data_IF_852806759512
#
_entry.id   IF_852806759512
#
_cell.length_a   1.000
_cell.length_b   1.000
_cell.length_c   1.000
_cell.angle_alpha   90.00
_cell.angle_beta   90.00
_cell.angle_gamma   90.00
#
_symmetry.space_group_name_H-M   'P 1'
#
loop_
_entity.id
_entity.type
_entity.pdbx_description
1 polymer ?
#
# COMPACT_ATOMS: atom_id res chain seq x y z
N UNK A 1 28.10 11.49 -31.64
CA UNK A 1 27.80 12.31 -30.62
C UNK A 1 26.16 13.11 -31.32
N UNK A 2 25.45 12.85 -30.37
CA UNK A 2 23.85 12.87 -30.75
C UNK A 2 23.62 14.73 -30.51
N UNK A 3 22.94 15.07 -31.15
CA UNK A 3 22.50 16.46 -31.38
C UNK A 3 21.87 16.80 -29.73
N UNK A 4 22.17 18.17 -29.01
CA UNK A 4 21.88 18.48 -27.98
C UNK A 4 21.35 19.56 -28.50
N UNK A 5 19.65 20.23 -28.64
CA UNK A 5 19.00 21.44 -28.83
C UNK A 5 17.78 21.31 -28.08
N UNK A 6 17.35 22.69 -27.58
CA UNK A 6 16.45 22.76 -26.60
C UNK A 6 15.35 21.60 -26.95
N UNK A 7 14.75 21.13 -28.15
CA UNK A 7 14.13 20.53 -28.62
C UNK A 7 14.17 19.25 -28.04
N UNK A 8 15.19 18.76 -27.57
CA UNK A 8 16.13 17.90 -27.32
C UNK A 8 16.01 17.33 -25.85
N UNK A 9 15.93 18.67 -24.89
CA UNK A 9 15.61 18.84 -23.68
C UNK A 9 14.42 17.98 -22.65
N UNK A 10 13.89 17.62 -23.31
CA UNK A 10 12.56 16.70 -22.98
C UNK A 10 12.78 15.12 -22.67
N UNK A 11 13.37 15.26 -24.05
CA UNK A 11 13.84 13.84 -24.09
C UNK A 11 15.25 13.37 -23.37
N UNK A 12 16.07 13.89 -23.18
CA UNK A 12 16.80 13.93 -22.37
C UNK A 12 16.54 14.17 -20.67
N UNK A 13 15.52 14.90 -20.43
CA UNK A 13 14.60 14.87 -19.00
C UNK A 13 14.29 13.87 -19.09
N UNK A 14 13.31 13.05 -19.98
CA UNK A 14 12.49 12.27 -19.68
C UNK A 14 13.91 10.83 -19.75
N UNK A 15 15.00 10.57 -20.55
CA UNK A 15 15.89 9.46 -20.64
C UNK A 15 16.43 9.48 -19.31
N UNK A 16 17.29 10.95 -18.50
CA UNK A 16 17.29 10.59 -17.22
C UNK A 16 16.40 10.51 -15.71
N UNK A 17 15.74 10.89 -16.00
CA UNK A 17 14.33 10.56 -15.34
C UNK A 17 13.92 8.75 -15.44
N UNK A 18 13.63 8.54 -16.50
CA UNK A 18 14.05 7.10 -16.88
C UNK A 18 15.39 5.97 -16.48
N UNK A 19 16.05 6.27 -16.69
CA UNK A 19 17.78 5.93 -16.12
C UNK A 19 17.58 5.78 -14.64
N UNK A 20 17.07 7.22 -13.54
CA UNK A 20 17.05 7.69 -12.36
C UNK A 20 16.49 6.45 -11.79
N UNK A 21 15.45 5.96 -12.31
CA UNK A 21 14.06 5.36 -11.42
C UNK A 21 13.84 6.38 -10.21
N UNK A 22 12.19 5.61 -9.54
CA UNK A 22 12.31 6.49 -8.18
C UNK A 22 12.08 5.08 -7.31
N UNK A 23 11.66 5.76 -6.11
CA UNK A 23 12.27 4.86 -4.91
C UNK A 23 10.30 5.28 -4.48
N UNK A 24 9.84 3.93 -4.01
CA UNK A 24 8.93 4.01 -3.79
C UNK A 24 8.24 3.13 -2.44
N UNK A 25 8.28 3.43 -0.83
CA UNK A 25 8.47 2.64 0.37
C UNK A 25 6.67 2.80 0.69
N UNK A 26 6.18 1.94 0.81
CA UNK A 26 4.90 1.75 1.36
C UNK A 26 5.23 1.26 2.49
N UNK A 27 4.42 1.32 3.58
CA UNK A 27 4.33 0.27 4.98
C UNK A 27 2.66 -0.32 5.05
N UNK A 28 2.63 -1.19 5.88
CA UNK A 28 1.42 -1.96 5.86
C UNK A 28 1.26 -2.05 7.29
N UNK A 29 0.38 -1.82 8.07
CA UNK A 29 0.11 -1.57 9.15
C UNK A 29 -1.40 -1.59 9.57
N UNK A 30 -1.86 -2.76 10.65
CA UNK A 30 -3.00 -3.54 11.05
C UNK A 30 -2.80 -4.51 12.21
N UNK A 31 -3.68 -4.88 12.94
CA UNK A 31 -3.37 -6.48 13.81
C UNK A 31 -3.25 -7.49 13.04
N UNK A 32 -2.18 -8.01 14.13
CA UNK A 32 -2.21 -9.44 13.85
C UNK A 32 -3.31 -10.09 13.12
N UNK A 33 -2.52 -10.98 12.01
CA UNK A 33 -3.64 -11.81 11.52
C UNK A 33 -4.45 -11.39 10.65
N UNK A 34 -4.49 -10.17 10.00
CA UNK A 34 -5.21 -9.19 8.89
C UNK A 34 -4.67 -9.72 7.68
N UNK A 35 -3.74 -10.64 7.48
CA UNK A 35 -3.40 -10.82 6.15
C UNK A 35 -2.21 -9.80 5.43
N UNK A 36 -1.48 -8.87 6.53
CA UNK A 36 -0.32 -7.67 5.81
C UNK A 36 0.80 -8.52 4.86
N UNK A 37 0.87 -9.64 5.09
CA UNK A 37 2.23 -10.06 4.72
C UNK A 37 1.76 -11.10 3.49
N UNK A 38 0.67 -11.39 3.54
CA UNK A 38 -0.33 -11.82 2.49
C UNK A 38 -0.16 -10.95 1.20
N UNK A 39 -0.87 -9.73 1.77
CA UNK A 39 -1.23 -8.88 0.93
C UNK A 39 -0.02 -8.13 0.19
N UNK A 40 1.43 -8.32 0.92
CA UNK A 40 2.48 -8.06 0.14
C UNK A 40 3.08 -8.87 -0.29
N UNK A 41 2.93 -9.77 -0.03
CA UNK A 41 3.52 -11.33 -1.77
C UNK A 41 2.02 -10.48 -2.65
N UNK A 42 1.09 -10.39 -2.22
CA UNK A 42 0.24 -10.42 -3.50
C UNK A 42 0.36 -9.12 -4.34
N UNK A 43 0.74 -8.25 -3.89
CA UNK A 43 1.57 -7.06 -3.93
C UNK A 43 2.49 -7.31 -5.36
N UNK A 44 2.99 -7.80 -4.64
CA UNK A 44 4.89 -8.05 -5.71
C UNK A 44 4.23 -8.97 -6.76
N UNK A 45 3.63 -10.34 -6.45
CA UNK A 45 3.53 -11.22 -7.59
C UNK A 45 2.36 -10.75 -8.79
N UNK A 46 1.82 -9.27 -8.16
CA UNK A 46 1.17 -8.93 -9.20
C UNK A 46 1.31 -8.19 -10.51
N UNK A 47 2.59 -7.46 -9.84
CA UNK A 47 3.53 -6.56 -10.67
C UNK A 47 5.02 -7.45 -11.46
N UNK A 48 5.28 -8.18 -10.69
CA UNK A 48 6.48 -8.75 -11.28
C UNK A 48 6.31 -9.79 -12.25
N UNK A 49 6.75 -9.77 -13.77
CA UNK A 49 6.53 -10.68 -14.64
C UNK A 49 6.53 -11.99 -14.02
N UNK A 50 5.72 -12.82 -13.80
CA UNK A 50 5.26 -14.29 -13.62
C UNK A 50 6.28 -15.60 -14.07
N UNK A 51 7.41 -14.76 -14.46
CA UNK A 51 8.12 -15.76 -15.29
C UNK A 51 9.56 -16.06 -13.95
N UNK A 52 9.69 -15.00 -13.35
CA UNK A 52 10.59 -15.15 -12.13
C UNK A 52 10.52 -15.79 -11.19
N UNK A 53 9.60 -15.58 -10.60
CA UNK A 53 8.97 -16.27 -8.88
C UNK A 53 8.98 -17.92 -9.42
N UNK A 54 10.14 -18.87 -9.26
CA UNK A 54 9.93 -20.19 -9.32
C UNK A 54 8.61 -20.59 -7.93
N UNK A 55 7.60 -21.20 -7.91
CA UNK A 55 6.81 -21.76 -6.87
C UNK A 55 7.68 -22.68 -6.20
N UNK A 56 7.91 -21.93 -4.93
CA UNK A 56 8.58 -22.69 -3.95
C UNK A 56 7.37 -23.13 -3.24
N UNK A 57 7.42 -24.68 -3.02
CA UNK A 57 6.69 -25.58 -2.24
C UNK A 57 6.18 -24.87 -0.82
N UNK A 58 5.12 -24.35 -0.58
CA UNK A 58 4.74 -23.26 0.18
C UNK A 58 5.39 -23.78 1.53
N UNK A 59 6.05 -22.91 2.71
CA UNK A 59 6.03 -22.46 3.71
C UNK A 59 5.03 -21.53 4.24
N UNK A 60 4.38 -21.80 5.40
CA UNK A 60 3.27 -20.79 6.08
C UNK A 60 4.09 -19.18 6.67
N UNK A 61 3.44 -18.43 6.05
CA UNK A 61 3.87 -17.39 6.21
C UNK A 61 4.07 -17.15 7.67
N UNK A 62 5.25 -17.04 8.65
CA UNK A 62 5.80 -16.60 9.87
C UNK A 62 4.70 -15.16 10.66
N UNK A 63 4.29 -15.47 11.35
CA UNK A 63 4.07 -14.08 12.29
C UNK A 63 5.23 -13.06 12.23
N UNK A 64 4.90 -11.92 11.82
CA UNK A 64 5.60 -10.92 11.86
C UNK A 64 5.76 -10.31 13.20
N UNK A 65 6.99 -10.57 13.76
CA UNK A 65 7.40 -10.34 15.30
C UNK A 65 8.23 -8.77 15.04
N UNK A 66 9.05 -8.22 14.39
CA UNK A 66 9.68 -7.30 14.03
C UNK A 66 9.63 -6.61 12.99
N UNK A 67 9.65 -5.23 12.31
CA UNK A 67 9.58 -4.36 11.16
C UNK A 67 10.72 -4.91 9.97
N UNK A 68 10.30 -5.39 9.45
CA UNK A 68 10.79 -5.94 8.28
C UNK A 68 10.33 -5.24 6.65
N UNK A 69 11.51 -4.99 6.12
CA UNK A 69 11.72 -3.76 4.67
C UNK A 69 11.84 -4.77 3.02
N UNK A 70 11.02 -5.35 2.74
CA UNK A 70 11.28 -5.86 1.15
C UNK A 70 11.32 -5.29 0.37
N UNK A 71 12.77 -5.06 -0.35
CA UNK A 71 12.79 -4.29 -1.52
C UNK A 71 12.48 -4.98 -2.99
N UNK A 72 11.82 -4.49 -3.96
CA UNK A 72 12.02 -5.13 -5.27
C UNK A 72 12.22 -4.08 -6.18
N UNK A 73 13.10 -4.42 -7.33
CA UNK A 73 12.72 -3.53 -8.75
C UNK A 73 11.81 -3.89 -9.77
N UNK A 74 10.91 -2.76 -9.70
CA UNK A 74 9.93 -2.91 -10.90
C UNK A 74 9.86 -2.56 -12.18
N UNK A 75 10.04 -2.75 -12.96
CA UNK A 75 10.38 -1.84 -14.40
C UNK A 75 8.81 -1.78 -15.26
N UNK A 76 7.81 -1.05 -15.74
CA UNK A 76 6.67 -0.59 -16.27
C UNK A 76 7.22 0.41 -17.18
N UNK A 77 7.44 0.78 -18.48
CA UNK A 77 7.61 0.99 -20.01
C UNK A 77 8.68 1.31 -20.43
N UNK A 78 10.01 0.58 -19.48
CA UNK A 78 11.01 1.39 -19.74
C UNK A 78 11.36 2.50 -18.01
N UNK A 79 10.42 2.35 -17.31
CA UNK A 79 10.47 2.98 -15.76
C UNK A 79 11.60 2.10 -15.08
N UNK A 80 12.47 2.20 -14.23
CA UNK A 80 12.73 1.36 -13.34
C UNK A 80 11.99 1.83 -11.85
N UNK A 81 11.36 1.34 -11.05
CA UNK A 81 11.04 1.72 -9.88
C UNK A 81 11.36 0.75 -8.87
N UNK A 82 12.13 1.46 -7.79
CA UNK A 82 12.40 0.63 -6.52
C UNK A 82 11.40 0.90 -5.33
N UNK A 83 10.37 -0.53 -5.76
CA UNK A 83 9.17 -0.38 -4.40
C UNK A 83 9.91 -1.14 -3.08
N UNK A 84 10.10 -0.43 -2.61
CA UNK A 84 10.11 -1.28 -0.73
C UNK A 84 8.74 -1.23 0.09
N UNK A 85 8.42 -2.52 0.67
CA UNK A 85 7.36 -2.46 1.28
C UNK A 85 7.52 -3.15 2.68
N UNK A 86 7.15 -2.08 3.82
CA UNK A 86 7.77 -2.76 5.18
C UNK A 86 6.43 -3.40 5.70
N UNK A 87 6.59 -4.26 6.10
CA UNK A 87 5.77 -5.54 6.87
C UNK A 87 6.45 -4.80 8.55
N UNK A 88 5.07 -4.42 8.81
CA UNK A 88 5.35 -4.33 10.27
C UNK A 88 4.42 -5.60 11.60
N UNK A 89 5.22 -5.77 12.65
CA UNK A 89 4.14 -6.68 13.74
C UNK A 89 2.65 -6.32 13.76
N UNK A 90 1.78 -6.91 14.40
CA UNK A 90 0.47 -7.09 14.63
C UNK A 90 0.62 -6.15 15.89
N UNK A 91 -0.70 -5.38 16.28
CA UNK A 91 -0.91 -4.60 17.79
C UNK A 91 -2.33 -5.43 17.63
N UNK A 92 -2.69 -4.91 18.81
CA UNK A 92 -3.87 -5.45 19.99
C UNK A 92 -4.16 -7.05 20.15
N UNK A 93 -3.05 -7.41 20.48
CA UNK A 93 -2.71 -8.89 20.88
C UNK A 93 -3.19 -8.90 22.18
N UNK A 94 -2.13 -7.81 22.96
CA UNK A 94 -2.24 -7.43 24.85
C UNK A 94 -3.51 -7.41 25.27
N UNK A 95 -3.55 -7.00 26.64
CA UNK A 95 -4.61 -6.74 27.10
C UNK A 95 -4.58 -4.66 27.34
N UNK A 96 -2.98 -4.50 27.39
CA UNK A 96 -3.19 -3.43 27.58
C UNK A 96 -2.29 -3.09 26.16
N UNK A 97 -2.91 -2.29 25.30
CA UNK A 97 -2.60 -1.71 24.28
C UNK A 97 -1.98 -0.08 24.06
N UNK A 98 -2.19 0.60 25.23
CA UNK A 98 -1.58 1.85 24.96
C UNK A 98 -0.38 1.82 24.50
N UNK A 99 -0.09 3.12 23.63
CA UNK A 99 1.59 3.45 23.04
C UNK A 99 1.72 2.46 22.12
N UNK A 100 1.17 1.60 21.76
CA UNK A 100 1.03 0.17 20.67
C UNK A 100 1.39 0.66 19.16
N UNK A 101 1.59 1.69 19.11
CA UNK A 101 1.77 2.65 17.50
C UNK A 101 3.26 3.19 17.52
N UNK A 102 3.40 3.61 19.38
CA UNK A 102 4.87 4.42 18.92
C UNK A 102 6.07 3.34 18.08
N UNK A 103 6.03 1.85 18.75
CA UNK A 103 7.60 1.27 16.96
C UNK A 103 7.23 2.30 16.10
N UNK A 104 5.73 1.81 15.37
CA UNK A 104 5.59 2.22 13.61
C UNK A 104 5.18 4.18 13.90
N UNK A 105 5.25 4.50 14.54
CA UNK A 105 6.14 6.36 14.35
C UNK A 105 7.00 6.95 14.80
N UNK A 106 7.66 5.70 15.43
CA UNK A 106 9.33 6.13 15.99
C UNK A 106 10.04 5.89 14.34
N UNK A 107 9.43 4.41 14.27
CA UNK A 107 10.50 4.08 12.33
C UNK A 107 10.24 5.23 11.52
N UNK A 108 9.02 5.68 11.33
CA UNK A 108 8.68 6.53 10.29
C UNK A 108 9.49 8.07 10.77
N UNK A 109 9.43 8.53 11.84
CA UNK A 109 10.70 9.61 12.60
C UNK A 109 11.91 9.27 11.90
N UNK A 110 12.63 8.07 12.36
CA UNK A 110 13.59 7.72 12.36
C UNK A 110 14.07 7.84 10.56
N UNK A 111 13.33 7.46 9.76
CA UNK A 111 13.51 7.44 8.17
C UNK A 111 13.58 9.48 7.88
N UNK A 112 12.68 9.97 8.63
CA UNK A 112 12.59 11.39 8.23
C UNK A 112 13.97 12.10 8.59
N UNK A 113 14.40 11.60 9.88
CA UNK A 113 15.29 12.09 10.53
C UNK A 113 16.81 11.81 9.84
N UNK A 114 16.80 10.39 9.22
CA UNK A 114 18.27 9.63 8.05
C UNK A 114 17.86 10.72 6.69
N UNK A 115 16.81 10.95 6.32
CA UNK A 115 17.42 11.90 5.43
C UNK A 115 16.96 13.11 5.82
N UNK A 116 16.98 14.02 6.59
CA UNK A 116 17.29 15.66 7.41
C UNK A 116 18.38 15.53 7.63
N UNK A 117 19.11 14.12 8.26
CA UNK A 117 20.62 14.25 8.03
C UNK A 117 21.56 14.47 7.28
N UNK A 118 21.60 13.84 5.88
CA UNK A 118 21.77 13.56 4.40
C UNK A 118 21.67 15.25 3.90
N UNK A 119 20.48 15.61 4.06
CA UNK A 119 20.04 16.50 3.27
C UNK A 119 21.04 18.04 3.57
N UNK A 120 21.07 18.14 4.93
CA UNK A 120 21.98 19.04 5.71
C UNK A 120 22.99 19.27 5.85
N UNK A 121 23.87 17.83 5.51
CA UNK A 121 25.17 17.80 5.00
C UNK A 121 26.28 18.67 4.11
N UNK A 122 27.21 18.79 4.30
CA UNK A 122 27.73 20.02 3.43
C UNK A 122 28.34 19.36 2.43
N UNK A 123 28.79 17.53 2.33
CA UNK A 123 29.32 16.72 1.51
C UNK A 123 28.47 15.93 1.14
N UNK A 124 27.06 16.34 0.70
CA UNK A 124 25.96 15.88 0.40
C UNK A 124 26.08 14.85 -0.43
N UNK A 125 25.63 13.35 -0.57
CA UNK A 125 25.55 12.88 -2.05
C UNK A 125 25.11 13.52 -2.83
N UNK A 126 25.26 13.58 -4.10
CA UNK A 126 24.67 13.51 -5.95
C UNK A 126 23.06 13.43 -5.40
N UNK A 127 22.69 11.90 -4.77
CA UNK A 127 21.55 10.92 -4.73
C UNK A 127 21.47 10.60 -3.30
N UNK A 128 20.53 11.16 -2.41
CA UNK A 128 19.97 11.14 -1.30
C UNK A 128 19.05 10.19 -1.30
N UNK A 129 19.62 9.09 -0.94
CA UNK A 129 18.67 7.29 -0.68
C UNK A 129 17.29 7.58 0.10
N UNK A 130 16.07 7.94 -0.34
CA UNK A 130 15.08 7.93 0.20
C UNK A 130 14.40 6.59 1.13
N UNK A 131 14.69 6.87 1.98
CA UNK A 131 13.47 5.98 2.92
C UNK A 131 12.39 5.91 3.41
N UNK A 132 11.99 7.29 3.18
CA UNK A 132 10.82 7.60 3.77
C UNK A 132 9.69 6.92 3.29
N UNK A 133 8.95 6.98 4.35
CA UNK A 133 7.37 5.84 4.27
C UNK A 133 6.26 6.81 3.52
N UNK A 134 6.43 6.70 2.31
CA UNK A 134 5.18 7.38 1.25
C UNK A 134 4.15 7.37 1.69
N UNK A 135 3.07 5.91 1.74
CA UNK A 135 1.99 5.81 2.32
C UNK A 135 1.81 4.39 2.85
N UNK A 136 1.17 4.43 3.90
CA UNK A 136 0.50 3.99 5.06
C UNK A 136 -0.13 2.46 4.91
N UNK A 137 -0.70 1.34 4.00
CA UNK A 137 -1.63 0.87 4.35
C UNK A 137 -2.17 0.36 5.43
N UNK A 138 -3.25 1.06 5.85
CA UNK A 138 -4.57 0.74 6.96
C UNK A 138 -5.14 -0.73 7.19
N UNK A 139 -4.73 -1.63 7.42
CA UNK A 139 -5.44 -2.70 8.21
C UNK A 139 -6.54 -2.78 8.66
N UNK A 140 -8.33 -2.53 8.34
CA UNK A 140 -9.21 -2.73 9.33
C UNK A 140 -9.84 -3.95 9.18
N UNK A 141 -10.12 -4.55 10.55
CA UNK A 141 -10.69 -5.85 10.53
C UNK A 141 -12.34 -5.90 10.26
N UNK A 142 -12.41 -6.76 9.10
CA UNK A 142 -13.82 -7.01 8.54
C UNK A 142 -15.11 -7.38 10.07
N UNK A 143 -15.40 -6.44 10.43
CA UNK A 143 -16.37 -6.86 11.41
C UNK A 143 -17.69 -6.56 11.26
N UNK A 144 -17.64 -5.77 10.03
CA UNK A 144 -19.28 -5.16 10.17
C UNK A 144 -19.99 -4.63 10.39
N UNK A 145 -19.20 -3.71 12.05
CA UNK A 145 -19.86 -2.91 12.47
C UNK A 145 -19.24 -1.14 12.38
N UNK A 146 -18.39 -0.60 13.45
CA UNK A 146 -17.76 0.89 13.21
C UNK A 146 -16.16 0.29 13.51
N UNK A 147 -15.48 1.37 13.14
CA UNK A 147 -14.02 1.67 13.79
C UNK A 147 -14.31 1.14 15.40
N UNK A 148 -12.88 0.49 15.33
CA UNK A 148 -12.56 0.37 17.03
C UNK A 148 -12.00 1.74 17.48
N UNK A 149 -12.22 1.85 18.78
CA UNK A 149 -11.49 3.09 19.10
C UNK A 149 -9.70 3.02 19.52
N UNK A 150 -9.04 1.79 19.12
CA UNK A 150 -7.69 1.36 18.89
C UNK A 150 -7.98 2.23 17.50
N UNK A 151 -8.14 1.85 16.70
CA UNK A 151 -7.99 1.62 15.17
C UNK A 151 -7.93 3.45 15.21
N UNK A 152 -9.16 4.29 15.80
CA UNK A 152 -9.35 5.52 15.23
C UNK A 152 -8.02 6.22 16.02
N UNK A 153 -7.69 6.27 16.80
CA UNK A 153 -6.71 6.44 17.70
C UNK A 153 -5.01 6.65 16.80
N UNK A 154 -4.82 5.06 16.67
CA UNK A 154 -4.02 5.08 15.03
C UNK A 154 -3.68 5.75 14.34
N UNK A 155 -4.74 5.71 13.54
CA UNK A 155 -4.77 6.50 12.36
C UNK A 155 -4.45 7.86 12.86
N UNK A 156 -5.97 8.42 13.52
CA UNK A 156 -5.34 9.88 14.09
C UNK A 156 -3.92 10.33 14.30
N UNK A 157 -3.38 9.50 14.91
CA UNK A 157 -1.71 9.39 14.92
C UNK A 157 -0.92 9.36 13.92
N UNK A 158 -1.21 8.66 13.06
CA UNK A 158 -0.53 8.36 11.86
C UNK A 158 -0.72 9.73 11.12
N UNK A 159 -2.09 9.55 10.33
CA UNK A 159 -2.59 10.64 9.63
C UNK A 159 -1.60 12.23 9.61
N UNK A 160 -1.13 12.39 10.98
CA UNK A 160 -0.46 13.74 11.20
C UNK A 160 1.25 13.19 10.19
N UNK A 161 1.46 12.30 10.02
CA UNK A 161 3.50 11.89 9.62
C UNK A 161 3.44 11.52 8.56
N UNK A 162 2.25 10.64 7.85
CA UNK A 162 2.50 9.59 6.94
C UNK A 162 0.75 9.46 6.16
N UNK A 163 1.08 9.89 4.68
CA UNK A 163 -0.46 9.32 4.19
C UNK A 163 -0.91 8.07 4.85
N UNK A 164 -2.37 7.92 4.79
CA UNK A 164 -3.18 6.59 5.22
C UNK A 164 -3.72 6.19 3.85
N UNK A 165 -4.01 5.26 3.61
CA UNK A 165 -5.25 4.71 2.83
C UNK A 165 -5.25 3.43 3.37
N UNK A 166 -6.65 3.60 4.15
CA UNK A 166 -7.10 2.19 4.64
C UNK A 166 -8.03 1.32 4.12
N UNK A 167 -7.90 0.09 4.62
CA UNK A 167 -8.55 -1.19 3.97
C UNK A 167 -8.86 -2.00 4.47
N UNK A 168 -10.24 -2.14 4.06
CA UNK A 168 -10.96 -3.62 4.73
C UNK A 168 -9.85 -4.75 4.60
N UNK A 169 -9.51 -5.05 5.25
CA UNK A 169 -8.82 -6.57 5.25
C UNK A 169 -9.73 -7.92 5.20
N UNK A 170 -9.87 -8.95 4.50
CA UNK A 170 -10.30 -10.01 4.54
C UNK A 170 -11.79 -9.83 3.64
N UNK A 171 -11.97 -9.25 3.02
CA UNK A 171 -13.20 -8.51 2.53
C UNK A 171 -14.01 -9.76 2.16
N UNK A 172 -13.19 -11.28 1.75
CA UNK A 172 -13.96 -12.05 1.69
C UNK A 172 -14.75 -12.64 2.84
N UNK A 173 -15.10 -12.08 3.58
CA UNK A 173 -15.78 -12.34 4.91
C UNK A 173 -17.04 -11.76 5.60
N UNK A 174 -17.13 -10.85 4.14
CA UNK A 174 -18.39 -10.08 4.00
C UNK A 174 -19.13 -10.07 3.06
N UNK A 175 -20.46 -10.08 2.72
CA UNK A 175 -21.27 -10.10 1.65
C UNK A 175 -21.38 -8.73 1.03
N UNK A 176 -21.58 -8.46 0.46
CA UNK A 176 -21.54 -7.16 -0.76
C UNK A 176 -22.29 -6.01 0.33
N UNK A 177 -23.89 -6.46 0.23
CA UNK A 177 -23.99 -5.51 1.43
C UNK A 177 -23.52 -5.31 3.01
N UNK A 178 -23.31 -5.84 3.33
CA UNK A 178 -22.50 -6.09 4.61
C UNK A 178 -21.22 -4.95 4.36
N UNK A 179 -20.27 -5.39 3.14
CA UNK A 179 -19.23 -4.50 2.63
C UNK A 179 -19.61 -3.34 2.78
N UNK A 180 -20.72 -2.41 1.77
CA UNK A 180 -20.55 -1.35 1.62
C UNK A 180 -21.72 -0.69 2.61
N UNK A 181 -22.11 -1.37 3.67
CA UNK A 181 -22.74 -0.46 5.03
C UNK A 181 -21.10 -0.14 5.52
N UNK A 182 -20.47 -1.56 5.73
CA UNK A 182 -19.21 -0.92 6.33
C UNK A 182 -18.08 0.13 6.21
N UNK A 183 -18.41 0.50 4.78
CA UNK A 183 -17.57 1.19 4.02
C UNK A 183 -17.93 2.49 4.98
N UNK A 184 -19.60 2.76 4.33
CA UNK A 184 -20.06 3.72 4.60
C UNK A 184 -19.93 4.53 6.69
N UNK A 185 -20.08 3.39 7.02
CA UNK A 185 -19.58 3.20 8.79
C UNK A 185 -18.02 3.59 9.14
N UNK A 186 -17.40 3.29 8.42
CA UNK A 186 -15.85 3.24 8.36
C UNK A 186 -15.53 4.95 8.10
N UNK A 187 -16.17 5.43 6.61
CA UNK A 187 -16.08 6.67 6.66
C UNK A 187 -16.84 8.12 7.36
N UNK A 188 -17.63 7.41 7.91
CA UNK A 188 -18.48 8.11 9.00
C UNK A 188 -17.84 8.25 9.89
N UNK A 189 -16.70 7.72 10.61
CA UNK A 189 -16.12 7.44 12.00
C UNK A 189 -14.20 8.49 11.63
N UNK A 190 -14.16 7.78 9.90
CA UNK A 190 -13.11 8.42 9.96
C UNK A 190 -13.38 10.39 10.03
N UNK A 191 -14.91 11.28 9.41
CA UNK A 191 -14.75 12.00 9.08
C UNK A 191 -15.17 12.57 10.63
N UNK A 192 -15.73 11.98 11.26
CA UNK A 192 -16.34 12.54 13.07
C UNK A 192 -14.88 12.64 13.62
N UNK A 193 -14.25 12.06 13.52
CA UNK A 193 -12.51 11.74 14.14
C UNK A 193 -11.54 13.27 13.73
N UNK A 194 -11.91 13.24 12.24
CA UNK A 194 -10.91 14.36 11.49
C UNK A 194 -9.56 13.48 11.31
N UNK A 195 -9.58 12.46 10.54
CA UNK A 195 -8.70 11.27 9.79
C UNK A 195 -8.92 11.72 8.48
N UNK A 196 -8.03 12.20 8.03
CA UNK A 196 -7.47 12.65 6.40
C UNK A 196 -7.07 11.35 5.74
N UNK A 197 -7.64 11.01 5.13
CA UNK A 197 -6.73 9.76 4.50
C UNK A 197 -6.77 10.31 2.82
N UNK A 198 -5.51 9.33 2.66
CA UNK A 198 -5.44 9.57 0.79
C UNK A 198 -5.78 9.26 -0.11
N UNK A 199 -6.76 9.79 -1.21
CA UNK A 199 -5.92 11.12 -1.59
C UNK A 199 -6.38 12.68 -0.92
N UNK A 200 -6.19 13.02 -0.23
CA UNK A 200 -6.93 14.00 0.70
C UNK A 200 -7.68 15.40 -0.13
N UNK A 201 -8.01 15.78 -0.22
CA UNK A 201 -9.05 16.88 -1.41
C UNK A 201 -8.44 18.55 -1.27
N UNK A 202 -7.33 18.69 -0.56
CA UNK A 202 -6.58 19.51 0.05
C UNK A 202 -5.50 19.92 -1.61
N UNK A 203 -5.24 18.38 -1.26
CA UNK A 203 -4.03 18.49 -2.34
C UNK A 203 -4.12 18.12 -3.86
N UNK A 204 -5.93 18.65 -4.33
CA UNK A 204 -6.07 18.50 -5.39
C UNK A 204 -5.34 19.54 -6.41
N UNK A 205 -4.68 19.58 -7.39
CA UNK A 205 -4.15 20.62 -8.02
C UNK A 205 -4.45 21.00 -8.80
N UNK A 206 -5.65 20.37 -9.57
CA UNK A 206 -6.32 20.52 -10.99
C UNK A 206 -7.92 19.67 -10.83
N UNK A 207 -8.33 20.42 -12.05
CA UNK A 207 -10.03 19.87 -12.07
C UNK A 207 -9.90 18.53 -12.38
N UNK A 208 -8.95 17.53 -13.43
CA UNK A 208 -8.47 16.41 -13.91
C UNK A 208 -7.85 15.37 -12.51
N UNK A 209 -7.31 16.38 -11.86
CA UNK A 209 -6.39 15.28 -10.88
C UNK A 209 -8.16 14.85 -9.79
N UNK A 210 -8.75 15.88 -9.49
CA UNK A 210 -9.78 16.28 -8.57
C UNK A 210 -10.69 15.00 -9.14
N UNK A 211 -11.02 14.86 -10.25
CA UNK A 211 -12.14 13.68 -11.29
C UNK A 211 -11.44 12.74 -10.68
N UNK A 212 -10.00 12.63 -10.61
CA UNK A 212 -9.38 11.04 -10.72
C UNK A 212 -9.56 10.40 -9.26
N UNK A 213 -8.96 11.80 -8.29
CA UNK A 213 -9.20 11.60 -6.92
C UNK A 213 -10.37 11.09 -6.30
N UNK A 214 -11.81 12.18 -7.00
CA UNK A 214 -12.96 11.74 -6.62
C UNK A 214 -13.42 9.98 -5.79
N UNK A 215 -12.92 9.13 -7.83
CA UNK A 215 -13.42 8.14 -7.85
C UNK A 215 -12.39 7.30 -6.75
N UNK A 216 -11.26 7.33 -6.44
CA UNK A 216 -10.60 6.79 -5.55
C UNK A 216 -10.84 6.77 -4.10
N UNK A 217 -11.72 8.32 -3.46
CA UNK A 217 -12.15 8.35 -2.12
C UNK A 217 -13.12 7.87 -2.06
N UNK A 218 -14.35 7.97 -3.22
CA UNK A 218 -15.76 7.15 -3.70
C UNK A 218 -15.35 5.58 -2.92
N UNK A 219 -14.43 4.82 -3.18
CA UNK A 219 -13.84 2.99 -3.04
C UNK A 219 -13.89 2.92 -1.94
N UNK A 220 -12.45 4.08 -1.27
CA UNK A 220 -12.10 3.84 0.16
C UNK A 220 -13.18 4.17 0.92
N UNK A 221 -13.00 3.18 2.28
CA UNK A 221 -11.85 2.40 2.45
C UNK A 221 -11.93 0.68 0.99
N UNK A 222 -10.81 0.87 0.40
CA UNK A 222 -10.62 -0.81 -0.19
C UNK A 222 -11.07 -2.03 0.30
N UNK A 223 -12.00 -2.95 -0.17
CA UNK A 223 -12.27 -4.21 0.50
C UNK A 223 -11.31 -4.97 -0.49
N UNK A 224 -10.43 -5.55 0.50
CA UNK A 224 -9.07 -6.65 -0.76
C UNK A 224 -9.29 -7.31 -0.06
N UNK A 225 -8.84 -8.37 -0.72
CA UNK A 225 -8.39 -10.07 -0.58
C UNK A 225 -7.06 -10.30 -0.85
N UNK A 226 -6.36 -10.88 0.06
CA UNK A 226 -4.67 -11.35 -0.44
C UNK A 226 -5.02 -12.33 -0.83
N UNK A 227 -3.99 -13.23 -1.78
CA UNK A 227 -3.50 -14.41 -1.93
C UNK A 227 -2.09 -14.38 -2.47
N UNK A 228 -1.12 -15.41 -1.75
CA UNK A 228 0.33 -15.59 -2.86
C UNK A 228 -0.08 -16.77 -3.48
N UNK A 229 -1.43 -17.67 -3.47
CA UNK A 229 -1.57 -18.88 -4.80
C UNK A 229 -1.58 -18.43 -6.08
N UNK A 230 -1.32 -18.97 -6.89
CA UNK A 230 -1.61 -18.89 -8.08
C UNK A 230 -2.34 -20.21 -9.02
N UNK A 231 -3.42 -19.99 -9.78
CA UNK A 231 -4.66 -20.67 -10.17
C UNK A 231 -4.57 -20.35 -11.95
N UNK A 232 -4.14 -21.81 -12.50
CA UNK A 232 -4.68 -21.68 -13.48
C UNK A 232 -6.29 -21.79 -14.29
N UNK A 233 -6.68 -20.69 -14.63
CA UNK A 233 -8.21 -20.77 -14.90
C UNK A 233 -7.95 -20.18 -16.75
N UNK A 234 -8.83 -21.10 -17.39
CA UNK A 234 -9.12 -20.61 -18.85
C UNK A 234 -7.60 -20.68 -19.63
N UNK A 235 -6.96 -21.31 -18.91
CA UNK A 235 -5.59 -20.97 -19.18
C UNK A 235 -4.88 -20.18 -19.04
N UNK A 236 -5.65 -19.18 -18.28
CA UNK A 236 -4.48 -18.17 -17.47
C UNK A 236 -3.97 -18.31 -16.60
N UNK A 237 -3.15 -17.94 -16.13
CA UNK A 237 -2.10 -17.99 -14.29
C UNK A 237 -3.34 -16.56 -13.80
N UNK A 238 -3.81 -16.70 -12.72
CA UNK A 238 -4.49 -16.09 -11.75
C UNK A 238 -4.28 -15.96 -10.31
N UNK A 239 -3.60 -14.85 -9.84
CA UNK A 239 -3.64 -15.15 -7.92
C UNK A 239 -5.29 -15.29 -7.38
N UNK A 240 -5.29 -15.84 -7.05
CA UNK A 240 -6.40 -16.24 -6.44
C UNK A 240 -6.71 -16.54 -5.10
N UNK A 241 -7.54 -16.87 -4.23
CA UNK A 241 -8.32 -17.52 -2.81
C UNK A 241 -8.64 -18.75 -3.19
N UNK A 242 -8.69 -19.40 -2.64
CA UNK A 242 -9.15 -20.98 -2.94
C UNK A 242 -10.31 -21.33 -1.46
N UNK A 243 -10.93 -20.89 -1.76
CA UNK A 243 -12.35 -22.01 -0.59
C UNK A 243 -13.21 -22.92 -0.89
N UNK A 244 -13.93 -23.38 -0.16
CA UNK A 244 -14.75 -24.93 -0.52
C UNK A 244 -15.58 -23.94 -1.31
N UNK A 245 -16.37 -23.04 -1.85
CA UNK A 245 -17.24 -22.54 -2.69
C UNK A 245 -17.01 -22.30 -4.35
N UNK A 246 -15.56 -21.97 -3.95
CA UNK A 246 -14.85 -21.42 -5.05
C UNK A 246 -13.71 -20.76 -5.34
N UNK A 247 -12.81 -20.10 -6.48
CA UNK A 247 -11.99 -19.41 -6.26
C UNK A 247 -12.33 -17.75 -6.25
N UNK A 248 -11.57 -17.73 -5.18
CA UNK A 248 -11.42 -15.75 -5.34
C UNK A 248 -10.75 -15.55 -6.03
N UNK A 249 -10.74 -14.79 -7.01
CA UNK A 249 -9.43 -14.12 -8.20
C UNK A 249 -9.33 -12.38 -8.16
N UNK A 250 -8.34 -12.58 -7.16
CA UNK A 250 -7.85 -11.32 -6.32
C UNK A 250 -7.74 -10.08 -7.66
N UNK A 251 -7.22 -10.10 -8.75
CA UNK A 251 -7.29 -9.06 -9.47
C UNK A 251 -8.14 -8.87 -10.44
N UNK A 252 -9.59 -9.18 -9.92
CA UNK A 252 -10.77 -9.60 -10.69
C UNK A 252 -11.36 -8.52 -9.79
N UNK A 253 -12.10 -7.14 -10.36
CA UNK A 253 -12.67 -5.81 -9.97
C UNK A 253 -14.26 -6.75 -9.49
N UNK A 254 -14.85 -7.83 -10.21
CA UNK A 254 -16.17 -8.31 -9.81
C UNK A 254 -16.05 -9.15 -8.20
N UNK A 255 -14.98 -9.25 -7.62
CA UNK A 255 -14.46 -9.96 -6.90
C UNK A 255 -14.39 -9.22 -5.30
N UNK A 256 -12.88 -8.53 -5.73
CA UNK A 256 -12.56 -7.65 -4.51
C UNK A 256 -11.84 -6.51 -5.30
N UNK A 257 -11.42 -5.40 -4.74
CA UNK A 257 -11.04 -4.03 -4.88
C UNK A 257 -9.58 -3.82 -4.89
N UNK A 258 -9.06 -5.06 -4.92
CA UNK A 258 -7.42 -4.97 -4.86
C UNK A 258 -6.73 -4.49 -5.92
N UNK A 259 -7.27 -4.78 -7.09
CA UNK A 259 -6.91 -4.26 -8.40
C UNK A 259 -6.66 -2.55 -8.38
N UNK A 260 -7.75 -2.20 -7.53
CA UNK A 260 -7.91 -0.87 -7.36
C UNK A 260 -6.74 0.24 -6.45
N UNK A 261 -6.59 -0.77 -5.12
CA UNK A 261 -5.45 -0.30 -4.87
C UNK A 261 -4.29 -0.45 -5.30
N UNK A 262 -4.08 -1.33 -5.86
CA UNK A 262 -2.56 -1.37 -6.80
C UNK A 262 -2.54 -0.50 -7.65
N UNK A 263 -4.09 0.31 -8.26
CA UNK A 263 -3.67 0.92 -9.56
C UNK A 263 -3.31 2.44 -8.65
N UNK A 264 -4.05 2.81 -7.63
CA UNK A 264 -3.77 4.20 -6.66
C UNK A 264 -2.24 3.64 -6.31
N UNK A 265 -2.19 2.79 -5.97
CA UNK A 265 -0.57 2.49 -5.62
C UNK A 265 0.71 2.81 -6.41
N UNK A 266 0.75 2.39 -7.59
CA UNK A 266 1.57 2.20 -8.53
C UNK A 266 1.07 2.69 -10.26
N UNK A 267 0.56 3.19 -10.80
CA UNK A 267 0.05 2.93 -11.48
C UNK A 267 -0.55 4.66 -11.79
N UNK A 268 -1.25 5.46 -11.14
CA UNK A 268 -1.79 6.77 -10.91
C UNK A 268 -0.79 7.39 -11.23
#
# INVERSE_FOLDING_TARGET
FGYVGIDAILEQMRRKAMKQGFEFNIMVVGQSGLGKSTLINTLFKSKISRKSVQPTSEERIPKTIEIKSITHEIEEKGVRMKLTVIDTPGFGDHINNENCWQPIMKFINDQYEKYLQEEININRKKRIPDTRVHCCIYFIPATGHSLRPLDIEFMKRLSKVVNIVPVIAKADTLTLEERDYFKQRIMADLLANGIDVYPQKEFDEDSEDRLVNEKFREMIPFAVVGSDQEYQVNGRRILGRKTKWGTIEVENTTHCEFAYLRDLLIRS
#
